data_IF_719535698234
#
_entry.id   IF_719535698234
#
_cell.length_a   1.000
_cell.length_b   1.000
_cell.length_c   1.000
_cell.angle_alpha   90.00
_cell.angle_beta   90.00
_cell.angle_gamma   90.00
#
_symmetry.space_group_name_H-M   'P 1'
#
loop_
_entity.id
_entity.type
_entity.pdbx_description
1 polymer ?
#
# COMPACT_ATOMS: atom_id res chain seq x y z
N UNK A 1 55.10 10.86 -6.24
CA UNK A 1 55.19 11.06 -7.61
C UNK A 1 56.30 11.45 -7.89
N UNK A 2 56.54 11.14 -9.63
CA UNK A 2 57.75 11.39 -9.59
C UNK A 2 57.85 12.66 -10.67
N UNK A 3 58.09 14.10 -10.14
CA UNK A 3 57.96 15.20 -11.00
C UNK A 3 58.95 14.60 -11.93
N UNK A 4 57.86 14.93 -12.98
CA UNK A 4 58.67 14.78 -14.61
C UNK A 4 59.86 16.12 -14.67
N UNK A 5 61.05 15.80 -15.17
CA UNK A 5 62.24 16.28 -15.31
C UNK A 5 61.83 17.15 -16.36
N UNK A 6 62.15 18.48 -15.81
CA UNK A 6 62.34 19.41 -17.36
C UNK A 6 62.30 19.09 -18.07
N UNK A 7 63.89 18.65 -18.84
CA UNK A 7 64.21 17.93 -20.06
C UNK A 7 62.78 17.00 -20.85
N UNK A 8 62.10 16.40 -20.02
CA UNK A 8 60.97 15.54 -20.51
C UNK A 8 59.93 16.30 -20.87
N UNK A 9 59.88 17.54 -19.90
CA UNK A 9 59.14 18.64 -20.75
C UNK A 9 59.10 19.37 -21.88
N UNK A 10 60.18 20.33 -21.97
CA UNK A 10 60.87 20.78 -22.80
C UNK A 10 61.02 19.75 -24.57
N UNK A 11 61.19 18.67 -24.49
CA UNK A 11 61.11 17.33 -25.20
C UNK A 11 59.47 17.42 -26.03
N UNK A 12 58.70 17.15 -25.08
CA UNK A 12 57.31 16.83 -25.25
C UNK A 12 56.73 18.16 -26.09
N UNK A 13 57.29 19.72 -25.68
CA UNK A 13 57.35 21.19 -26.64
C UNK A 13 57.38 21.18 -27.54
N UNK A 14 59.00 20.32 -28.01
CA UNK A 14 59.10 20.42 -29.02
C UNK A 14 58.48 19.88 -30.09
N UNK A 15 57.94 18.71 -29.74
CA UNK A 15 57.00 17.51 -30.46
C UNK A 15 55.89 18.02 -31.45
N UNK A 16 54.89 18.17 -30.08
CA UNK A 16 53.78 18.51 -30.07
C UNK A 16 53.31 20.03 -30.79
N UNK A 17 54.37 20.50 -30.33
CA UNK A 17 53.78 22.36 -30.56
C UNK A 17 53.45 23.07 -29.15
N UNK A 18 53.28 24.01 -29.22
CA UNK A 18 52.77 24.79 -27.70
C UNK A 18 51.02 24.07 -27.69
N UNK A 19 50.29 24.27 -28.61
CA UNK A 19 48.81 23.55 -28.49
C UNK A 19 48.97 22.05 -27.90
N UNK A 20 49.62 21.25 -28.18
CA UNK A 20 49.63 19.85 -27.37
C UNK A 20 50.34 20.24 -26.10
N UNK A 21 51.10 20.95 -25.76
CA UNK A 21 51.50 21.02 -24.24
C UNK A 21 50.53 21.45 -23.38
N UNK A 22 49.76 22.37 -23.71
CA UNK A 22 48.51 23.14 -23.35
C UNK A 22 47.63 22.57 -23.13
N UNK A 23 47.12 21.16 -24.01
CA UNK A 23 46.15 19.98 -23.67
C UNK A 23 46.52 19.70 -23.12
N UNK A 24 47.70 18.70 -22.88
CA UNK A 24 48.18 18.11 -21.78
C UNK A 24 48.39 18.70 -20.02
N UNK A 25 48.69 19.95 -20.22
CA UNK A 25 47.89 20.60 -18.93
C UNK A 25 46.62 20.48 -18.20
N UNK A 26 45.93 21.14 -19.20
CA UNK A 26 44.72 21.34 -19.13
C UNK A 26 44.01 19.63 -18.83
N UNK A 27 44.04 18.78 -19.59
CA UNK A 27 43.07 17.01 -19.27
C UNK A 27 43.96 16.58 -18.15
N UNK A 28 45.49 17.03 -17.20
CA UNK A 28 45.80 16.79 -16.07
C UNK A 28 45.51 17.60 -15.26
N UNK A 29 44.98 18.88 -15.33
CA UNK A 29 44.58 19.85 -14.36
C UNK A 29 42.99 19.15 -14.07
N UNK A 30 42.02 18.88 -15.13
CA UNK A 30 40.38 18.55 -15.58
C UNK A 30 40.59 16.78 -14.91
N UNK A 31 41.14 16.12 -14.91
CA UNK A 31 41.31 15.15 -14.52
C UNK A 31 41.47 15.18 -13.14
N UNK A 32 42.45 15.90 -12.35
CA UNK A 32 43.00 16.00 -10.86
C UNK A 32 42.15 17.01 -10.76
N UNK A 33 40.59 17.81 -11.00
CA UNK A 33 39.47 18.65 -10.65
C UNK A 33 38.06 17.28 -10.53
N UNK A 34 38.28 16.69 -11.50
CA UNK A 34 37.41 15.44 -11.16
C UNK A 34 37.32 14.91 -10.68
N UNK A 35 39.13 14.10 -10.08
CA UNK A 35 39.71 13.08 -8.85
C UNK A 35 38.82 14.21 -7.35
N UNK A 36 39.36 15.78 -7.62
CA UNK A 36 38.78 16.28 -6.44
C UNK A 36 37.88 16.70 -5.90
N UNK A 37 36.82 17.02 -6.98
CA UNK A 37 35.55 17.22 -7.12
C UNK A 37 34.48 16.16 -7.65
N UNK A 38 35.11 14.53 -7.44
CA UNK A 38 34.02 13.99 -8.28
C UNK A 38 32.60 14.48 -7.85
N UNK A 39 32.12 14.35 -9.23
CA UNK A 39 30.21 14.96 -9.35
C UNK A 39 29.46 14.40 -8.42
N UNK A 40 29.89 13.60 -7.12
CA UNK A 40 28.80 13.01 -6.12
C UNK A 40 28.14 13.82 -5.70
N UNK A 41 27.13 14.36 -6.06
CA UNK A 41 25.70 14.87 -5.59
C UNK A 41 24.85 14.17 -4.81
N UNK A 42 25.43 13.22 -3.85
CA UNK A 42 25.15 12.74 -2.39
C UNK A 42 24.48 13.83 -1.70
N UNK A 43 23.49 14.24 -2.01
CA UNK A 43 22.87 15.30 -1.53
C UNK A 43 21.75 14.68 -0.34
N UNK A 44 22.89 15.30 1.09
CA UNK A 44 22.08 14.77 2.38
C UNK A 44 20.56 14.70 2.38
N UNK A 45 20.34 15.88 1.48
CA UNK A 45 18.62 15.98 1.85
C UNK A 45 18.17 14.85 0.41
N UNK A 46 18.40 14.15 0.00
CA UNK A 46 18.12 12.72 -0.91
C UNK A 46 17.67 11.59 -0.15
N UNK A 47 18.94 11.50 0.39
CA UNK A 47 19.51 10.51 1.65
C UNK A 47 18.35 10.68 2.96
N UNK A 48 17.79 12.02 3.31
CA UNK A 48 17.07 12.08 4.64
C UNK A 48 15.62 12.26 3.94
N UNK A 49 15.47 12.28 2.57
CA UNK A 49 14.19 12.18 1.71
C UNK A 49 13.87 10.53 1.51
N UNK A 50 14.98 9.81 1.45
CA UNK A 50 14.56 8.36 1.08
C UNK A 50 14.48 7.82 2.62
N UNK A 51 15.19 7.90 3.50
CA UNK A 51 14.81 7.71 5.10
C UNK A 51 13.51 8.04 5.56
N UNK A 52 13.20 9.38 5.12
CA UNK A 52 11.71 9.32 5.23
C UNK A 52 10.33 9.02 4.46
N UNK A 53 10.70 8.93 3.48
CA UNK A 53 9.95 7.61 2.56
C UNK A 53 9.83 6.47 3.46
N UNK A 54 10.67 5.45 3.20
CA UNK A 54 10.73 4.84 4.06
C UNK A 54 10.15 4.22 5.18
N UNK A 55 10.42 5.24 6.09
CA UNK A 55 9.70 5.16 7.46
C UNK A 55 8.30 5.27 7.24
N UNK A 56 7.81 6.38 5.97
CA UNK A 56 6.38 6.75 5.83
C UNK A 56 5.75 4.99 5.06
N UNK A 57 6.33 4.45 4.09
CA UNK A 57 6.15 3.14 3.92
C UNK A 57 6.01 2.37 4.88
N UNK A 58 6.61 2.15 5.68
CA UNK A 58 6.41 1.20 6.70
C UNK A 58 5.21 1.59 7.86
N UNK A 59 5.28 2.63 7.85
CA UNK A 59 4.04 3.08 9.03
C UNK A 59 2.69 2.79 7.85
N UNK A 60 2.67 3.72 6.44
CA UNK A 60 1.59 2.39 5.96
C UNK A 60 1.02 0.99 5.82
N UNK A 61 2.51 0.40 5.37
CA UNK A 61 2.08 -1.07 5.85
C UNK A 61 1.68 -1.84 7.18
N UNK A 62 2.00 -1.04 8.38
CA UNK A 62 1.59 -0.94 9.75
C UNK A 62 0.19 -0.75 9.41
N UNK A 63 -0.25 0.50 9.13
CA UNK A 63 -1.58 0.75 9.24
C UNK A 63 -2.88 -0.29 7.88
N UNK A 64 -2.03 -0.63 6.99
CA UNK A 64 -2.62 -1.78 6.01
C UNK A 64 -3.29 -3.04 7.10
N UNK A 65 -2.29 -3.33 7.75
CA UNK A 65 -1.91 -4.84 8.38
C UNK A 65 -2.97 -5.01 9.27
N UNK A 66 -3.10 -3.35 9.98
CA UNK A 66 -4.11 -3.51 11.78
C UNK A 66 -5.51 -3.07 10.52
N UNK A 67 -5.19 -2.22 9.32
CA UNK A 67 -6.78 -2.41 8.74
C UNK A 67 -7.28 -3.77 8.08
N UNK A 68 -6.64 -4.47 8.03
CA UNK A 68 -6.81 -6.03 7.40
C UNK A 68 -7.38 -6.97 8.63
N UNK A 69 -6.65 -6.50 9.67
CA UNK A 69 -7.17 -7.52 10.69
C UNK A 69 -8.63 -6.52 11.47
N UNK A 70 -8.36 -5.45 11.15
CA UNK A 70 -9.80 -4.94 11.95
C UNK A 70 -11.16 -5.48 10.80
N UNK A 71 -10.74 -5.50 9.81
CA UNK A 71 -12.05 -6.04 8.43
C UNK A 71 -12.27 -7.26 8.70
N UNK A 72 -11.33 -8.00 8.86
CA UNK A 72 -11.61 -9.68 9.55
C UNK A 72 -12.89 -9.84 10.25
N UNK A 73 -12.12 -9.19 11.59
CA UNK A 73 -12.60 -9.25 12.61
C UNK A 73 -14.44 -8.62 12.31
N UNK A 74 -14.19 -7.58 11.70
CA UNK A 74 -15.95 -6.74 11.83
C UNK A 74 -17.09 -7.78 11.02
N UNK A 75 -15.87 -8.55 10.00
CA UNK A 75 -16.67 -9.67 8.59
C UNK A 75 -17.60 -10.70 9.59
N UNK A 76 -16.70 -11.57 10.79
CA UNK A 76 -16.69 -12.29 11.77
C UNK A 76 -17.83 -11.96 12.20
N UNK A 77 -18.27 -10.75 13.30
CA UNK A 77 -18.99 -10.22 13.99
C UNK A 77 -20.15 -10.14 13.11
N UNK A 78 -19.86 -9.64 12.05
CA UNK A 78 -21.15 -9.46 10.82
C UNK A 78 -22.19 -10.32 10.92
N UNK A 79 -21.29 -11.55 10.40
CA UNK A 79 -21.92 -13.12 10.38
C UNK A 79 -22.61 -13.64 11.38
N UNK A 80 -21.77 -13.67 12.67
CA UNK A 80 -22.34 -13.98 13.90
C UNK A 80 -23.31 -13.27 14.16
N UNK A 81 -23.80 -12.20 14.09
CA UNK A 81 -25.04 -11.51 13.98
C UNK A 81 -26.12 -11.87 13.00
N UNK A 82 -25.59 -11.88 11.83
CA UNK A 82 -26.23 -12.83 10.91
C UNK A 82 -26.82 -13.96 11.57
N UNK A 83 -26.14 -14.64 11.45
CA UNK A 83 -26.49 -16.16 12.15
C UNK A 83 -27.50 -16.36 13.12
N UNK A 84 -26.76 -15.15 14.38
CA UNK A 84 -28.05 -15.13 15.44
C UNK A 84 -29.40 -14.69 15.47
N UNK A 85 -29.38 -13.83 14.63
CA UNK A 85 -31.03 -13.35 13.57
C UNK A 85 -31.95 -14.56 13.15
N UNK A 86 -31.03 -15.04 12.22
CA UNK A 86 -31.40 -16.06 11.28
C UNK A 86 -31.50 -17.00 12.75
N UNK A 87 -31.46 -18.17 13.22
CA UNK A 87 -31.28 -18.45 14.02
C UNK A 87 -32.75 -18.53 15.03
N UNK A 88 -33.17 -16.75 15.33
CA UNK A 88 -33.81 -16.76 16.25
C UNK A 88 -35.72 -16.69 15.58
N UNK A 89 -35.49 -15.99 14.30
CA UNK A 89 -36.64 -15.92 13.25
C UNK A 89 -36.76 -17.73 13.15
N UNK A 90 -35.54 -18.59 12.30
CA UNK A 90 -35.87 -19.71 12.46
C UNK A 90 -37.06 -20.36 13.03
N UNK A 91 -36.55 -20.36 14.53
CA UNK A 91 -37.22 -21.42 15.52
C UNK A 91 -38.65 -20.60 15.84
N UNK A 92 -38.81 -19.07 15.29
CA UNK A 92 -40.36 -18.57 15.77
C UNK A 92 -40.88 -19.06 14.47
N UNK A 93 -40.39 -19.52 13.09
CA UNK A 93 -40.60 -19.60 11.57
C UNK A 93 -41.34 -18.57 10.82
N UNK A 94 -41.14 -17.19 11.42
CA UNK A 94 -41.45 -15.78 11.13
C UNK A 94 -40.58 -14.51 11.07
N UNK A 95 -40.59 -13.51 9.95
CA UNK A 95 -39.59 -12.28 10.52
C UNK A 95 -40.73 -11.26 10.27
N UNK A 96 -40.68 -10.45 10.92
CA UNK A 96 -41.35 -8.95 10.44
C UNK A 96 -40.60 -7.99 9.71
N UNK A 97 -41.31 -7.30 8.66
CA UNK A 97 -40.61 -6.85 7.37
C UNK A 97 -39.34 -6.08 7.92
N UNK A 98 -39.57 -5.02 8.91
CA UNK A 98 -38.47 -4.68 9.81
C UNK A 98 -37.46 -5.26 10.02
N UNK A 99 -37.48 -6.28 10.86
CA UNK A 99 -36.54 -7.82 11.28
C UNK A 99 -35.83 -8.26 9.87
N UNK A 100 -36.52 -8.47 8.46
CA UNK A 100 -35.98 -8.45 7.13
C UNK A 100 -35.20 -7.26 6.99
N UNK A 101 -35.52 -6.25 6.78
CA UNK A 101 -34.66 -4.83 6.73
C UNK A 101 -33.52 -4.71 7.15
N UNK A 102 -32.86 -4.79 8.64
CA UNK A 102 -32.64 -5.10 9.70
C UNK A 102 -31.43 -6.34 8.88
N UNK A 103 -31.95 -7.36 8.95
CA UNK A 103 -30.90 -8.34 8.41
C UNK A 103 -29.73 -8.04 6.78
N UNK A 104 -31.29 -7.53 6.29
CA UNK A 104 -30.91 -7.33 5.14
C UNK A 104 -29.70 -6.33 5.55
N UNK A 105 -29.73 -4.95 5.79
CA UNK A 105 -28.46 -3.78 6.56
C UNK A 105 -27.04 -4.48 6.76
N UNK A 106 -27.31 -5.41 7.71
CA UNK A 106 -26.03 -6.34 8.04
C UNK A 106 -25.93 -7.05 6.98
N UNK A 107 -26.54 -8.29 5.93
CA UNK A 107 -25.68 -8.51 5.17
C UNK A 107 -25.36 -7.53 4.10
N UNK A 108 -25.52 -6.37 3.56
CA UNK A 108 -25.48 -5.67 3.10
C UNK A 108 -23.86 -4.96 3.35
N UNK A 109 -23.34 -4.29 4.26
CA UNK A 109 -22.29 -4.35 5.30
C UNK A 109 -20.90 -5.61 5.15
N UNK A 110 -21.67 -6.66 5.52
CA UNK A 110 -20.99 -7.51 5.36
C UNK A 110 -20.48 -8.00 4.20
N UNK A 111 -21.31 -7.99 3.10
CA UNK A 111 -20.92 -8.36 1.91
C UNK A 111 -20.23 -7.51 1.18
N UNK A 112 -20.19 -6.09 1.30
CA UNK A 112 -19.35 -5.17 1.15
C UNK A 112 -17.72 -5.33 1.51
N UNK A 113 -18.25 -5.65 3.11
CA UNK A 113 -16.70 -6.25 3.19
C UNK A 113 -15.70 -7.76 2.71
N UNK A 114 -15.95 -7.98 1.55
CA UNK A 114 -16.03 -9.23 1.14
C UNK A 114 -16.08 -10.63 1.82
N UNK A 115 -17.24 -10.69 2.59
CA UNK A 115 -17.94 -11.59 2.95
C UNK A 115 -18.09 -12.99 2.05
N UNK A 116 -18.72 -13.97 2.75
CA UNK A 116 -18.46 -15.56 1.95
C UNK A 116 -19.74 -15.70 1.36
N UNK A 117 -19.87 -16.61 0.83
CA UNK A 117 -21.45 -17.20 0.34
C UNK A 117 -22.19 -17.04 1.68
N UNK A 118 -22.19 -17.91 2.70
CA UNK A 118 -22.48 -18.53 4.33
C UNK A 118 -23.97 -17.19 4.49
N UNK A 119 -23.45 -16.07 4.53
CA UNK A 119 -23.93 -15.28 5.45
C UNK A 119 -25.25 -14.58 4.21
N UNK A 120 -24.92 -14.61 2.70
CA UNK A 120 -25.56 -15.16 1.72
C UNK A 120 -26.94 -15.35 1.67
N UNK A 121 -26.79 -16.84 2.40
CA UNK A 121 -27.84 -17.94 2.31
C UNK A 121 -28.63 -17.64 3.39
N UNK A 122 -28.12 -17.23 4.60
CA UNK A 122 -28.93 -17.32 5.56
C UNK A 122 -29.87 -15.81 5.56
N UNK A 123 -29.08 -14.83 5.27
CA UNK A 123 -29.87 -13.58 4.63
C UNK A 123 -31.23 -13.78 4.05
N UNK A 124 -30.87 -14.58 2.89
CA UNK A 124 -32.05 -15.29 1.69
C UNK A 124 -33.50 -16.12 2.45
N UNK A 125 -32.56 -16.61 3.42
CA UNK A 125 -33.74 -17.77 4.04
C UNK A 125 -34.35 -16.50 4.66
N UNK A 126 -33.66 -15.86 5.67
CA UNK A 126 -34.47 -14.76 6.66
C UNK A 126 -35.39 -14.05 5.39
N UNK A 127 -35.30 -13.69 4.44
CA UNK A 127 -36.30 -12.40 3.68
C UNK A 127 -36.72 -13.32 2.91
N UNK A 128 -37.21 -14.70 2.87
CA UNK A 128 -38.05 -15.60 2.45
C UNK A 128 -39.46 -16.18 3.35
N UNK A 129 -38.73 -15.99 4.79
CA UNK A 129 -40.06 -16.27 5.78
C UNK A 129 -41.24 -15.13 5.33
N UNK A 130 -41.98 -15.77 5.93
CA UNK A 130 -43.44 -15.27 6.76
C UNK A 130 -43.16 -14.28 6.99
N UNK A 131 -43.80 -13.16 7.14
CA UNK A 131 -43.74 -11.54 7.51
C UNK A 131 -44.36 -11.34 8.81
N UNK A 132 -45.91 -12.32 9.32
CA UNK A 132 -46.84 -12.52 10.09
C UNK A 132 -46.49 -13.89 10.60
N UNK A 133 -46.70 -14.15 11.95
CA UNK A 133 -47.48 -15.33 12.50
C UNK A 133 -48.42 -15.72 11.94
N UNK A 134 -48.21 -17.38 11.69
CA UNK A 134 -49.36 -17.97 11.11
C UNK A 134 -50.86 -17.43 11.62
N UNK A 135 -51.24 -17.09 12.74
CA UNK A 135 -52.20 -16.88 13.27
C UNK A 135 -53.18 -15.79 12.88
N UNK A 136 -52.21 -14.78 12.47
CA UNK A 136 -52.63 -13.21 12.23
C UNK A 136 -53.37 -12.51 10.93
N UNK A 137 -53.59 -14.40 10.17
CA UNK A 137 -53.97 -14.44 8.57
C UNK A 137 -55.31 -15.70 8.84
N UNK A 138 -56.29 -15.11 9.43
CA UNK A 138 -57.94 -15.74 9.23
C UNK A 138 -58.17 -14.23 8.83
N UNK A 139 -59.08 -14.10 7.83
CA UNK A 139 -59.64 -13.13 7.12
C UNK A 139 -61.02 -13.99 7.06
N UNK A 140 -61.73 -12.82 8.21
CA UNK A 140 -63.31 -13.27 8.58
C UNK A 140 -64.20 -12.92 7.55
#
# INVERSE_FOLDING_TARGET
MKILSVEVLTMIATILGSNGVIYLIAKTMLTRWETKHPVVMRDDRVDELRASVDKLRSQVDELRDTQQILRTAVIELAYLRISDKHERYSRRGWAHPNEKRVVQRIYVAYHSLGGNGTGSELNREVQNMPSYPPDEHEPE
#
